data_IF_342976467733
#
_entry.id   IF_342976467733
#
_cell.length_a   1.000
_cell.length_b   1.000
_cell.length_c   1.000
_cell.angle_alpha   90.00
_cell.angle_beta   90.00
_cell.angle_gamma   90.00
#
_symmetry.space_group_name_H-M   'P 1'
#
loop_
_entity.id
_entity.type
_entity.pdbx_description
1 polymer ?
#
# COMPACT_ATOMS: atom_id res chain seq x y z
N UNK A 1 6.84 -1.89 13.66
CA UNK A 1 7.87 -1.69 12.31
C UNK A 1 7.46 -0.75 11.52
N UNK A 2 8.69 -0.36 11.30
CA UNK A 2 8.43 1.04 10.41
C UNK A 2 9.43 0.68 8.79
N UNK A 3 8.75 0.16 7.94
CA UNK A 3 9.30 0.29 6.44
C UNK A 3 8.90 1.74 5.72
N UNK A 4 9.86 1.87 4.71
CA UNK A 4 10.00 3.10 3.73
C UNK A 4 10.55 3.52 3.20
N UNK A 5 10.29 4.42 1.79
CA UNK A 5 10.86 4.29 0.57
C UNK A 5 10.67 5.06 0.14
N UNK A 6 11.24 5.37 -0.85
CA UNK A 6 11.16 7.30 -2.01
C UNK A 6 11.14 6.00 -3.57
N UNK A 7 10.69 6.74 -4.48
CA UNK A 7 10.05 6.18 -5.98
C UNK A 7 10.12 7.58 -6.97
N UNK A 8 10.50 7.70 -7.78
CA UNK A 8 10.58 8.64 -8.74
C UNK A 8 9.38 8.14 -9.70
N UNK A 9 8.93 8.69 -10.50
CA UNK A 9 7.44 8.32 -11.01
C UNK A 9 7.05 9.64 -11.91
N UNK A 10 7.74 9.52 -13.47
CA UNK A 10 7.45 10.36 -14.93
C UNK A 10 5.99 10.18 -14.81
N UNK A 11 5.36 11.01 -14.22
CA UNK A 11 3.93 11.71 -14.39
C UNK A 11 3.62 12.98 -13.12
N UNK A 12 2.67 13.89 -13.74
CA UNK A 12 3.09 15.38 -12.56
C UNK A 12 2.01 15.00 -11.47
N UNK A 13 1.93 15.33 -10.11
CA UNK A 13 1.52 15.13 -9.18
C UNK A 13 -0.11 14.77 -9.46
N UNK A 14 -0.73 15.36 -9.78
CA UNK A 14 -2.68 15.34 -9.81
C UNK A 14 -2.47 14.09 -10.48
N UNK A 15 -1.99 13.58 -11.65
CA UNK A 15 -1.78 11.79 -11.82
C UNK A 15 -1.78 11.22 -11.08
N UNK A 16 -0.24 11.04 -10.86
CA UNK A 16 -0.07 9.63 -9.57
C UNK A 16 -1.58 9.92 -7.94
N UNK A 17 -1.37 11.24 -8.04
CA UNK A 17 -2.31 11.31 -6.84
C UNK A 17 -3.75 10.77 -7.12
N UNK A 18 -4.22 10.67 -8.22
CA UNK A 18 -5.75 10.47 -8.51
C UNK A 18 -5.28 8.97 -8.87
N UNK A 19 -4.70 8.24 -8.83
CA UNK A 19 -3.67 6.64 -9.42
C UNK A 19 -3.88 5.77 -7.92
N UNK A 20 -3.23 7.02 -7.08
CA UNK A 20 -3.24 6.39 -5.60
C UNK A 20 -4.16 6.53 -4.74
N UNK A 21 -5.00 7.48 -4.86
CA UNK A 21 -6.01 7.57 -3.99
C UNK A 21 -7.37 6.81 -4.90
N UNK A 22 -7.37 6.42 -6.13
CA UNK A 22 -8.59 5.35 -6.71
C UNK A 22 -8.46 3.77 -5.73
N UNK A 23 -9.04 3.23 -5.43
CA UNK A 23 -9.01 2.16 -4.80
C UNK A 23 -8.85 1.28 -6.28
N UNK A 24 -9.66 0.84 -7.06
CA UNK A 24 -9.80 0.05 -7.95
C UNK A 24 -8.73 0.70 -9.10
N UNK A 25 -8.12 1.60 -9.65
CA UNK A 25 -6.89 1.54 -9.72
C UNK A 25 -5.67 0.86 -8.94
N UNK A 26 -5.58 1.31 -8.21
CA UNK A 26 -4.69 0.62 -7.06
C UNK A 26 -4.35 -1.17 -7.18
N UNK A 27 -6.02 -0.90 -7.01
CA UNK A 27 -5.92 -2.30 -6.83
C UNK A 27 -5.72 -3.48 -8.09
N UNK A 28 -5.47 -2.95 -9.17
CA UNK A 28 -5.00 -3.48 -10.55
C UNK A 28 -3.30 -3.63 -10.44
N UNK A 29 -2.90 -3.14 -9.39
CA UNK A 29 -1.38 -2.97 -9.31
C UNK A 29 -1.15 -3.75 -7.99
N UNK A 30 -1.81 -4.47 -6.79
CA UNK A 30 -1.78 -4.38 -5.37
C UNK A 30 -1.65 -6.37 -5.96
N UNK A 31 0.24 -6.70 -5.54
CA UNK A 31 0.41 -8.01 -5.95
C UNK A 31 -0.93 -8.83 -4.70
N UNK A 32 -1.52 -10.14 -4.86
CA UNK A 32 -1.94 -11.03 -3.95
C UNK A 32 -3.18 -10.30 -3.69
N UNK A 33 -3.79 -9.99 -4.52
CA UNK A 33 -4.99 -9.19 -3.80
C UNK A 33 -6.07 -9.89 -4.81
N UNK A 34 -7.05 -10.76 -3.90
CA UNK A 34 -7.73 -10.98 -4.58
C UNK A 34 -9.51 -10.83 -4.65
N UNK A 35 -10.10 -9.60 -3.44
CA UNK A 35 -10.93 -9.07 -3.86
C UNK A 35 -10.69 -7.20 -3.42
N UNK A 36 -12.07 -6.86 -3.45
CA UNK A 36 -11.83 -5.36 -3.43
C UNK A 36 -13.61 -5.19 -3.30
N UNK A 37 -13.87 -4.51 -2.26
CA UNK A 37 -15.44 -3.73 -1.70
C UNK A 37 -14.90 -2.54 -1.08
N UNK A 38 -15.58 -1.81 -1.83
CA UNK A 38 -16.35 -0.65 -1.44
C UNK A 38 -17.09 -0.43 -0.50
N UNK A 39 -16.73 0.11 0.83
CA UNK A 39 -17.76 0.25 1.82
C UNK A 39 -18.21 1.55 2.19
N UNK A 40 -17.41 2.89 1.84
CA UNK A 40 -17.83 3.94 1.84
C UNK A 40 -17.04 4.73 0.63
N UNK A 41 -17.37 5.33 -0.38
CA UNK A 41 -17.10 5.78 -1.60
C UNK A 41 -15.71 7.14 -1.03
N UNK A 42 -14.50 7.02 -1.51
CA UNK A 42 -13.73 7.70 -1.32
C UNK A 42 -12.89 7.99 0.20
N UNK A 43 -13.42 6.83 1.41
CA UNK A 43 -12.97 6.73 2.16
C UNK A 43 -12.59 5.68 2.82
N UNK A 44 -13.61 4.27 2.83
CA UNK A 44 -13.19 3.00 3.41
C UNK A 44 -13.17 1.93 2.27
N UNK A 45 -12.58 1.07 2.14
CA UNK A 45 -12.60 -0.18 1.73
C UNK A 45 -12.41 -1.47 2.03
N UNK A 46 -12.64 -2.52 2.07
CA UNK A 46 -11.89 -3.70 2.36
C UNK A 46 -11.14 -4.54 1.02
N UNK A 47 -10.48 -4.93 1.77
CA UNK A 47 -10.06 -6.09 0.50
C UNK A 47 -9.65 -7.30 0.91
N UNK A 48 -9.50 -8.57 0.36
CA UNK A 48 -9.28 -9.65 0.56
C UNK A 48 -7.57 -9.96 -0.10
N UNK A 49 -6.07 -10.25 0.57
CA UNK A 49 -5.35 -10.25 0.44
C UNK A 49 -4.09 -11.71 0.58
N UNK A 50 -3.28 -11.94 -0.23
CA UNK A 50 -2.51 -12.98 -0.02
C UNK A 50 -1.09 -12.71 -0.15
N UNK A 51 -0.21 -12.79 1.30
CA UNK A 51 1.04 -12.46 1.13
C UNK A 51 1.97 -14.22 1.73
N UNK A 52 2.90 -14.03 1.01
CA UNK A 52 3.54 -15.24 0.55
C UNK A 52 4.51 -15.03 1.90
N UNK A 53 5.05 -15.51 3.05
CA UNK A 53 6.10 -15.41 3.85
C UNK A 53 7.03 -16.84 4.09
N UNK A 54 8.12 -16.81 2.93
CA UNK A 54 8.88 -17.86 3.16
C UNK A 54 7.70 -19.28 2.60
N UNK A 55 7.92 -20.48 3.60
CA UNK A 55 7.14 -21.44 2.71
C UNK A 55 5.59 -21.40 3.21
N UNK A 56 4.88 -20.20 4.19
CA UNK A 56 3.75 -19.97 4.06
C UNK A 56 3.07 -18.67 3.86
N UNK A 57 1.48 -18.92 3.00
CA UNK A 57 1.37 -18.08 2.80
C UNK A 57 -0.51 -17.51 3.60
N UNK A 58 -0.22 -16.12 3.76
CA UNK A 58 -0.94 -15.97 5.09
C UNK A 58 -1.96 -14.76 4.26
N UNK A 59 -3.13 -15.26 4.42
CA UNK A 59 -4.39 -14.58 3.93
C UNK A 59 -5.25 -13.83 4.00
N UNK A 60 -5.30 -12.65 4.45
CA UNK A 60 -6.03 -11.39 5.31
C UNK A 60 -7.01 -10.48 4.73
N UNK A 61 -7.94 -10.26 5.80
CA UNK A 61 -8.93 -9.50 5.71
C UNK A 61 -8.46 -8.22 5.82
N UNK A 62 -8.76 -7.50 4.94
CA UNK A 62 -8.27 -5.75 5.15
C UNK A 62 -9.23 -4.73 5.34
N UNK A 63 -9.10 -4.39 6.60
CA UNK A 63 -10.20 -3.04 6.10
C UNK A 63 -9.30 -1.87 6.26
N UNK A 64 -9.40 -0.76 5.46
CA UNK A 64 -8.86 -0.08 4.76
C UNK A 64 -9.63 1.45 4.99
N UNK A 65 -8.56 2.43 5.22
CA UNK A 65 -9.54 3.51 5.70
C UNK A 65 -8.52 4.67 5.56
N UNK A 66 -8.75 5.53 4.59
CA UNK A 66 -8.05 7.49 4.54
C UNK A 66 -8.53 7.91 5.58
N UNK A 67 -7.51 8.55 6.44
CA UNK A 67 -7.30 9.62 7.45
C UNK A 67 -7.99 10.72 7.03
N UNK A 68 -6.80 11.17 6.35
CA UNK A 68 -6.34 12.78 5.57
C UNK A 68 -6.08 12.73 4.05
N UNK A 69 -6.68 13.16 3.32
CA UNK A 69 -6.42 13.55 2.32
C UNK A 69 -5.95 14.97 1.89
N UNK A 70 -4.67 15.84 1.68
CA UNK A 70 -4.71 16.90 1.25
C UNK A 70 -4.03 16.82 -0.11
N UNK A 71 -4.75 16.81 -0.96
CA UNK A 71 -4.85 17.16 -2.58
C UNK A 71 -3.95 18.05 -3.25
N UNK A 72 -2.53 17.50 -3.79
CA UNK A 72 -1.68 16.38 -4.37
C UNK A 72 -1.05 16.27 -3.57
N UNK A 73 -0.99 16.22 -2.24
CA UNK A 73 0.75 16.68 -1.39
C UNK A 73 0.86 15.47 -0.55
N UNK A 74 -0.18 15.18 0.13
CA UNK A 74 -0.49 14.04 0.98
C UNK A 74 -1.25 13.12 1.55
N UNK A 75 -1.30 11.99 1.87
CA UNK A 75 -2.36 11.30 2.05
C UNK A 75 -2.11 10.07 3.59
N UNK A 76 -3.03 10.12 4.44
CA UNK A 76 -2.88 9.22 5.39
C UNK A 76 -3.81 8.07 5.50
N UNK A 77 -3.42 6.83 5.94
CA UNK A 77 -4.49 5.84 5.46
C UNK A 77 -4.16 5.01 7.14
N UNK A 78 -5.06 4.32 7.04
CA UNK A 78 -4.92 3.40 8.02
C UNK A 78 -5.62 1.65 7.76
N UNK A 79 -4.70 0.45 7.77
CA UNK A 79 -5.66 -0.95 7.58
C UNK A 79 -5.57 -1.47 8.79
N UNK A 80 -6.72 -2.61 8.92
CA UNK A 80 -6.51 -3.26 9.89
C UNK A 80 -6.80 -4.69 9.22
N UNK A 81 -5.49 -5.89 9.51
CA UNK A 81 -5.92 -6.72 8.72
C UNK A 81 -5.64 -7.65 9.67
N UNK A 82 -7.06 -9.13 9.49
CA UNK A 82 -7.56 -10.11 10.27
C UNK A 82 -7.14 -11.34 9.53
N UNK A 83 -6.25 -12.54 9.71
CA UNK A 83 -5.96 -13.83 9.23
C UNK A 83 -6.07 -14.44 10.55
N UNK A 84 -6.44 -16.02 10.43
CA UNK A 84 -6.58 -17.09 11.39
C UNK A 84 -5.70 -17.15 12.42
N UNK A 85 -5.80 -16.49 13.93
CA UNK A 85 -4.73 -16.37 14.86
C UNK A 85 -3.76 -15.42 14.45
N UNK A 86 -3.80 -14.55 13.90
CA UNK A 86 -2.69 -13.36 13.37
C UNK A 86 -4.22 -12.01 12.98
N UNK A 87 -3.37 -11.04 13.38
CA UNK A 87 -3.71 -9.66 13.08
C UNK A 87 -2.73 -8.10 12.28
N UNK A 88 -2.91 -7.57 11.49
CA UNK A 88 -1.80 -6.66 11.33
C UNK A 88 -2.21 -5.37 11.15
N UNK A 89 -2.01 -4.19 11.75
CA UNK A 89 -2.24 -2.94 11.94
C UNK A 89 -1.25 -2.16 11.05
N UNK A 90 -1.88 -1.75 10.15
CA UNK A 90 -0.76 -0.29 9.61
C UNK A 90 -1.29 0.74 9.62
N UNK A 91 -0.56 2.07 9.61
CA UNK A 91 -0.27 3.28 9.71
C UNK A 91 0.41 3.80 8.51
N UNK A 92 -0.12 4.38 7.23
CA UNK A 92 0.45 4.96 6.30
C UNK A 92 0.63 5.82 5.98
N UNK A 93 1.42 6.87 4.94
CA UNK A 93 1.54 7.44 4.55
C UNK A 93 2.31 7.28 3.20
N UNK A 94 1.73 8.94 2.46
CA UNK A 94 2.75 9.23 0.89
C UNK A 94 2.34 10.79 1.23
N UNK A 95 3.91 11.31 0.95
CA UNK A 95 4.27 12.46 0.33
C UNK A 95 4.25 12.79 -1.06
N UNK A 96 3.72 13.30 -1.72
CA UNK A 96 4.10 13.43 -3.04
C UNK A 96 4.95 14.90 -3.38
N UNK A 97 6.31 15.27 -3.74
CA UNK A 97 6.67 15.97 -4.34
C UNK A 97 7.06 16.27 -5.45
N UNK A 98 6.75 17.25 -6.27
CA UNK A 98 7.74 18.02 -7.55
C UNK A 98 8.76 17.62 -7.72
N UNK A 99 9.02 16.47 -8.77
CA UNK A 99 10.44 16.31 -9.36
C UNK A 99 10.72 16.75 -10.75
N UNK A 100 10.17 17.88 -11.03
CA UNK A 100 10.51 18.86 -12.45
C UNK A 100 8.91 18.73 -12.43
N UNK A 101 8.44 19.43 -13.71
CA UNK A 101 6.96 19.75 -14.48
C UNK A 101 6.72 18.52 -15.01
N UNK A 102 7.23 17.27 -14.81
CA UNK A 102 6.42 15.99 -15.45
C UNK A 102 6.77 15.02 -14.59
N UNK A 103 7.20 14.86 -13.32
CA UNK A 103 7.52 14.65 -12.48
C UNK A 103 7.12 14.13 -10.81
N UNK A 104 7.15 13.38 -10.58
CA UNK A 104 7.12 13.00 -9.34
C UNK A 104 8.19 12.42 -8.27
N UNK A 105 8.11 13.22 -7.38
CA UNK A 105 8.71 11.91 -5.82
C UNK A 105 7.81 11.54 -4.59
N UNK A 106 7.95 10.68 -5.06
CA UNK A 106 6.74 9.94 -3.93
C UNK A 106 7.19 9.18 -3.01
N UNK A 107 7.53 9.91 -1.78
CA UNK A 107 7.88 9.13 -0.06
C UNK A 107 6.66 8.34 0.22
N UNK A 108 6.92 7.14 0.54
CA UNK A 108 5.96 6.68 1.04
C UNK A 108 6.71 6.15 2.84
N UNK A 109 6.17 5.55 3.65
CA UNK A 109 6.01 5.21 4.75
C UNK A 109 4.77 4.04 5.45
N UNK A 110 5.43 3.35 6.18
CA UNK A 110 4.29 2.64 6.86
C UNK A 110 4.77 2.28 8.23
N UNK A 111 4.18 2.03 9.41
CA UNK A 111 4.33 1.23 10.75
C UNK A 111 3.23 0.27 10.51
N UNK A 112 4.17 -0.83 10.95
CA UNK A 112 3.22 -1.97 10.99
C UNK A 112 3.44 -3.33 11.75
N UNK A 113 2.27 -3.55 12.74
CA UNK A 113 2.27 -3.87 13.75
C UNK A 113 1.20 -5.45 13.50
N UNK A 114 2.59 -6.36 13.78
CA UNK A 114 1.71 -8.11 13.33
C UNK A 114 1.64 -8.51 14.75
N UNK A 115 0.64 -9.37 15.06
CA UNK A 115 0.62 -10.14 16.56
C UNK A 115 0.20 -11.26 16.04
N UNK A 116 -0.11 -12.14 17.17
CA UNK A 116 -0.02 -13.58 16.71
C UNK A 116 0.49 -14.41 15.89
N UNK A 117 0.56 -15.71 15.96
CA UNK A 117 0.77 -16.89 15.51
C UNK A 117 2.21 -16.64 14.26
N UNK A 118 1.51 -15.37 13.01
CA UNK A 118 2.88 -15.31 12.70
C UNK A 118 3.78 -14.25 12.54
N UNK A 119 3.79 -13.38 13.99
CA UNK A 119 4.30 -12.24 14.08
C UNK A 119 6.11 -12.69 14.03
N UNK A 120 6.45 -13.49 14.72
CA UNK A 120 8.00 -13.89 14.90
C UNK A 120 8.44 -13.86 13.03
N UNK A 121 7.39 -14.88 12.38
CA UNK A 121 8.22 -14.91 10.64
C UNK A 121 7.88 -13.62 9.94
N UNK A 122 7.04 -12.57 10.33
CA UNK A 122 6.99 -11.75 9.70
C UNK A 122 7.86 -10.60 9.99
N UNK A 123 8.61 -10.88 11.45
CA UNK A 123 9.36 -9.84 12.06
C UNK A 123 10.51 -9.99 11.05
N UNK A 124 10.91 -11.54 10.91
CA UNK A 124 12.39 -11.67 10.34
C UNK A 124 12.11 -11.47 8.43
N UNK A 125 11.19 -11.55 8.09
CA UNK A 125 11.08 -11.50 6.60
C UNK A 125 10.28 -9.98 5.74
N UNK A 126 9.83 -9.66 6.69
CA UNK A 126 9.04 -8.14 6.48
C UNK A 126 9.65 -7.28 5.27
N UNK A 127 11.35 -7.41 6.02
CA UNK A 127 11.96 -6.25 5.06
C UNK A 127 12.38 -6.61 3.35
N UNK A 128 12.46 -8.04 3.05
CA UNK A 128 12.33 -8.42 2.17
C UNK A 128 11.19 -8.61 1.66
N UNK A 129 10.37 -8.95 1.88
CA UNK A 129 8.92 -9.06 1.68
C UNK A 129 8.04 -7.82 1.16
N UNK A 130 8.27 -7.06 1.48
CA UNK A 130 8.38 -5.28 1.24
C UNK A 130 8.58 -4.62 0.52
N UNK A 131 10.34 -5.20 0.47
CA UNK A 131 10.74 -4.72 -0.84
C UNK A 131 10.18 -5.21 -2.46
N UNK A 132 10.29 -6.67 -2.44
CA UNK A 132 9.77 -6.88 -3.34
C UNK A 132 8.14 -6.48 -3.97
N UNK A 133 7.56 -6.86 -2.60
CA UNK A 133 5.95 -6.03 -2.62
C UNK A 133 6.07 -4.49 -3.44
N UNK A 134 7.14 -3.72 -2.62
CA UNK A 134 6.82 -2.64 -3.41
C UNK A 134 7.24 -2.27 -4.53
N UNK A 135 8.04 -2.91 -4.68
CA UNK A 135 9.11 -3.15 -6.48
C UNK A 135 7.89 -3.40 -7.57
N UNK A 136 6.82 -4.32 -7.34
CA UNK A 136 6.10 -4.96 -7.65
C UNK A 136 4.94 -4.08 -7.97
N UNK A 137 4.29 -3.28 -7.01
CA UNK A 137 3.43 -2.47 -7.03
C UNK A 137 3.76 -1.28 -8.04
N UNK A 138 4.87 -0.50 -7.49
CA UNK A 138 5.18 0.43 -8.53
C UNK A 138 5.73 0.54 -9.73
N UNK A 139 6.37 -0.29 -10.03
CA UNK A 139 6.55 -0.99 -11.30
C UNK A 139 5.11 -0.87 -12.28
N UNK A 140 4.59 -1.23 -11.67
CA UNK A 140 2.82 -1.57 -11.85
C UNK A 140 2.45 -0.11 -12.23
N UNK A 141 2.58 0.88 -11.36
CA UNK A 141 1.87 2.51 -11.14
C UNK A 141 2.41 3.01 -12.14
N UNK A 142 4.27 3.21 -12.20
CA UNK A 142 4.79 3.71 -13.77
C UNK A 142 4.21 3.23 -14.54
N UNK A 143 3.92 2.01 -15.23
CA UNK A 143 3.66 1.66 -16.19
C UNK A 143 2.02 1.95 -16.53
N UNK A 144 0.91 2.64 -15.67
CA UNK A 144 -0.08 2.85 -15.35
C UNK A 144 -0.15 4.78 -15.63
N UNK A 145 0.63 4.79 -15.24
CA UNK A 145 0.51 6.44 -15.14
C UNK A 145 1.52 7.23 -15.71
N UNK A 146 2.29 6.69 -16.27
CA UNK A 146 3.73 7.31 -17.32
C UNK A 146 3.37 7.14 -18.70
N UNK A 147 2.33 6.01 -18.85
CA UNK A 147 2.11 6.28 -20.34
C UNK A 147 1.13 6.77 -21.27
#
# INVERSE_FOLDING_TARGET
MRLQGNVLIAAPRPKVWSFLTDPEAVAQCTPGLESLTIVEPGRKFRALASVGLGSIKARFTLDVEWLELHEPERALAKAHGTAPGSTADVAGELILRPAGEASTSLDWSADVTIMGTIASLASRMMGSVTEKLAGQFFDCVRKKVEA
#
